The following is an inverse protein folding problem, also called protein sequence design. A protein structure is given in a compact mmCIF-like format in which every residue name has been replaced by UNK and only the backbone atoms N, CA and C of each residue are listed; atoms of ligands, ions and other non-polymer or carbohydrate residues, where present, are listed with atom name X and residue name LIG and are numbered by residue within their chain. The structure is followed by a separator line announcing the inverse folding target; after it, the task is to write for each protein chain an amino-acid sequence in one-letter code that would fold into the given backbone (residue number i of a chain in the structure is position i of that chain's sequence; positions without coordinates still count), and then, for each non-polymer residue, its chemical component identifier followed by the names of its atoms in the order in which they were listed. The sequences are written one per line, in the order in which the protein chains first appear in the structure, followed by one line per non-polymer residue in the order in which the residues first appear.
data_IF_926593805603
#
_entry.id   IF_926593805603
#
_cell.length_a   1.000
_cell.length_b   1.000
_cell.length_c   1.000
_cell.angle_alpha   90.00
_cell.angle_beta   90.00
_cell.angle_gamma   90.00
#
_symmetry.space_group_name_H-M   'P 1'
#
loop_
_entity.id
_entity.type
_entity.pdbx_description
1 polymer ?
#
# COMPACT_ATOMS: atom_id res chain seq x y z
N UNK A 1 -46.91 -11.86 -17.06
CA UNK A 1 -45.59 -11.36 -17.91
C UNK A 1 -45.12 -10.76 -16.91
N UNK A 2 -46.02 -9.88 -16.28
CA UNK A 2 -44.91 -8.99 -15.20
C UNK A 2 -44.35 -10.08 -13.95
N UNK A 3 -44.27 -11.07 -13.47
CA UNK A 3 -43.67 -11.66 -12.32
C UNK A 3 -42.21 -12.03 -13.23
N UNK A 4 -41.90 -11.93 -14.45
CA UNK A 4 -40.47 -12.48 -14.53
C UNK A 4 -39.49 -11.14 -14.84
N UNK A 5 -40.31 -10.20 -14.98
CA UNK A 5 -39.42 -9.05 -15.03
C UNK A 5 -38.68 -8.57 -13.06
N UNK A 6 -39.67 -9.12 -12.25
CA UNK A 6 -39.08 -8.79 -10.82
C UNK A 6 -38.18 -9.52 -10.90
N UNK A 7 -38.14 -11.07 -11.22
CA UNK A 7 -37.26 -11.95 -10.67
C UNK A 7 -35.88 -11.28 -11.69
N UNK A 8 -35.56 -10.62 -12.79
CA UNK A 8 -34.06 -10.08 -13.06
C UNK A 8 -33.97 -9.16 -12.68
N UNK A 9 -34.63 -8.20 -11.68
CA UNK A 9 -34.13 -7.21 -10.90
C UNK A 9 -34.10 -6.97 -9.55
N UNK A 10 -34.02 -8.39 -9.61
CA UNK A 10 -33.35 -8.82 -7.65
C UNK A 10 -31.96 -9.49 -7.94
N UNK A 11 -31.47 -10.13 -8.92
CA UNK A 11 -30.32 -10.58 -9.36
C UNK A 11 -29.06 -9.41 -9.12
N UNK A 12 -29.36 -7.85 -9.54
CA UNK A 12 -28.30 -7.14 -9.75
C UNK A 12 -28.18 -6.61 -8.58
N UNK A 13 -28.60 -6.51 -7.36
CA UNK A 13 -28.62 -5.76 -6.09
C UNK A 13 -28.25 -6.15 -4.90
N UNK A 14 -27.11 -7.24 -5.14
CA UNK A 14 -26.45 -7.98 -4.07
C UNK A 14 -24.87 -8.02 -4.07
N UNK A 15 -24.24 -7.50 -5.57
CA UNK A 15 -22.75 -6.89 -5.32
C UNK A 15 -22.29 -5.38 -4.43
N UNK A 16 -22.50 -6.42 -2.81
CA UNK A 16 -21.50 -6.23 -1.90
C UNK A 16 -20.20 -6.02 -1.75
N UNK A 17 -19.53 -5.26 -2.88
CA UNK A 17 -18.26 -5.16 -2.43
C UNK A 17 -17.88 -5.32 -0.75
N UNK A 18 -17.70 -6.56 -0.39
CA UNK A 18 -16.87 -6.18 0.84
C UNK A 18 -15.60 -5.54 0.55
N UNK A 19 -15.40 -4.05 0.47
CA UNK A 19 -14.01 -3.16 0.82
C UNK A 19 -13.00 -4.67 1.19
N UNK A 20 -12.25 -5.58 -0.21
CA UNK A 20 -11.31 -5.67 -0.65
C UNK A 20 -10.02 -5.14 0.54
N UNK A 21 -9.27 -6.02 1.54
CA UNK A 21 -8.62 -5.85 2.10
C UNK A 21 -7.17 -6.92 1.61
N UNK A 22 -6.55 -5.84 1.31
CA UNK A 22 -5.26 -7.35 0.80
C UNK A 22 -3.73 -6.57 1.54
N UNK A 23 -2.67 -7.89 2.20
CA UNK A 23 -1.54 -7.04 2.72
C UNK A 23 -0.59 -7.60 1.66
N UNK A 24 0.56 -7.22 1.88
CA UNK A 24 1.44 -7.19 0.80
C UNK A 24 2.77 -6.81 1.03
N UNK A 25 3.97 -8.19 1.48
CA UNK A 25 5.30 -7.81 2.02
C UNK A 25 5.81 -6.89 0.93
N UNK A 26 6.44 -6.04 1.05
CA UNK A 26 7.57 -5.18 0.64
C UNK A 26 9.02 -4.96 0.90
N UNK A 27 10.23 -5.14 0.56
CA UNK A 27 11.32 -5.08 0.68
C UNK A 27 11.61 -4.11 -0.04
N UNK A 28 12.71 -3.65 0.48
CA UNK A 28 13.37 -1.97 0.41
C UNK A 28 14.95 -2.92 0.33
N UNK A 29 16.06 -1.28 -0.32
CA UNK A 29 17.37 -2.03 -1.04
C UNK A 29 18.57 -2.88 0.33
N UNK A 30 17.75 -2.43 2.16
CA UNK A 30 18.40 -2.49 3.25
C UNK A 30 18.00 -4.51 3.21
N UNK A 31 17.11 -5.17 2.49
CA UNK A 31 16.65 -6.22 2.76
C UNK A 31 15.81 -5.98 4.22
N UNK A 32 15.02 -4.89 4.39
CA UNK A 32 14.04 -4.61 5.52
C UNK A 32 12.83 -4.78 5.01
N UNK A 33 12.40 -5.62 5.85
CA UNK A 33 10.62 -6.13 5.69
C UNK A 33 9.83 -5.16 5.97
N UNK A 34 8.70 -4.65 5.51
CA UNK A 34 7.67 -4.00 5.85
C UNK A 34 6.25 -4.24 5.16
N UNK A 35 4.98 -4.24 5.95
CA UNK A 35 3.51 -4.98 5.30
C UNK A 35 2.50 -3.65 5.32
N UNK A 36 2.55 -3.57 4.03
CA UNK A 36 1.52 -2.27 3.24
C UNK A 36 0.40 -3.05 3.14
N UNK A 37 -1.18 -2.39 3.41
CA UNK A 37 -2.50 -3.09 3.41
C UNK A 37 -2.88 -2.22 2.50
N UNK A 38 -3.34 -2.89 1.21
CA UNK A 38 -4.21 -2.02 0.34
C UNK A 38 -6.09 -2.04 0.26
N UNK A 39 -6.88 -1.17 0.37
CA UNK A 39 -8.00 -1.64 -0.10
C UNK A 39 -8.65 -1.03 -1.38
N UNK A 40 -7.60 -0.61 -2.15
CA UNK A 40 -8.29 -0.29 -3.66
C UNK A 40 -8.05 -1.35 -4.47
N UNK A 41 -8.75 -1.62 -4.85
CA UNK A 41 -9.30 -3.02 -5.92
C UNK A 41 -7.62 -3.01 -7.16
N UNK A 42 -7.86 -1.90 -7.68
CA UNK A 42 -6.90 -1.90 -8.80
C UNK A 42 -5.46 -1.55 -8.07
N UNK A 43 -5.74 -0.81 -7.10
CA UNK A 43 -3.91 -1.07 -6.35
C UNK A 43 -3.77 -2.72 -5.84
N UNK A 44 -4.72 -3.73 -5.57
CA UNK A 44 -4.71 -4.82 -4.89
C UNK A 44 -4.43 -5.13 -6.30
N UNK A 45 -4.87 -5.44 -7.47
CA UNK A 45 -4.56 -6.25 -8.45
C UNK A 45 -3.38 -5.73 -9.04
N UNK A 46 -2.86 -4.71 -9.48
CA UNK A 46 -0.93 -4.17 -9.78
C UNK A 46 -0.55 -4.93 -8.66
N UNK A 47 -0.37 -4.78 -7.74
CA UNK A 47 0.41 -5.60 -6.32
C UNK A 47 0.81 -6.98 -6.80
N UNK A 48 -0.44 -7.26 -6.45
CA UNK A 48 -0.79 -9.05 -7.69
C UNK A 48 0.54 -9.38 -9.05
N UNK A 49 0.48 -8.60 -10.02
CA UNK A 49 1.20 -8.61 -11.49
C UNK A 49 2.24 -7.91 -11.31
N UNK A 50 2.52 -7.24 -10.57
CA UNK A 50 4.26 -7.17 -9.74
C UNK A 50 5.01 -8.24 -9.46
N UNK A 51 3.94 -9.48 -7.83
CA UNK A 51 4.67 -10.45 -7.96
C UNK A 51 4.81 -11.51 -9.37
N UNK A 52 4.05 -11.49 -9.84
CA UNK A 52 3.60 -12.50 -11.17
C UNK A 52 4.69 -12.05 -11.92
N UNK A 53 5.33 -11.06 -11.99
CA UNK A 53 5.92 -9.96 -13.16
C UNK A 53 5.05 -10.02 -14.51
N UNK A 54 4.23 -10.20 -14.26
CA UNK A 54 3.04 -8.99 -15.24
C UNK A 54 3.09 -7.58 -15.41
N UNK A 55 3.43 -6.80 -14.40
CA UNK A 55 3.33 -5.39 -14.59
C UNK A 55 5.13 -5.23 -14.39
N UNK A 56 5.35 -3.97 -15.52
CA UNK A 56 6.96 -3.68 -15.07
C UNK A 56 7.72 -2.16 -15.17
N UNK A 57 6.18 -1.41 -14.64
CA UNK A 57 6.09 -0.59 -14.24
C UNK A 57 5.13 -0.10 -13.14
N UNK A 58 5.73 0.95 -12.59
CA UNK A 58 5.15 1.21 -10.89
C UNK A 58 5.39 0.11 -10.01
N UNK A 59 6.56 0.26 -9.63
CA UNK A 59 7.30 -0.95 -8.62
C UNK A 59 7.87 -0.17 -7.18
N UNK A 60 7.70 0.93 -6.99
CA UNK A 60 7.97 1.36 -6.13
C UNK A 60 6.70 1.78 -5.42
N UNK A 61 6.50 1.76 -3.90
CA UNK A 61 5.62 2.46 -2.68
C UNK A 61 5.97 3.65 -2.50
N UNK A 62 4.99 4.26 -2.27
CA UNK A 62 5.01 5.48 -1.46
C UNK A 62 3.51 5.61 -0.57
N UNK A 63 3.39 6.67 0.18
CA UNK A 63 2.16 6.98 0.97
C UNK A 63 2.71 7.45 1.69
N UNK A 64 1.40 8.12 3.09
CA UNK A 64 1.35 8.62 4.09
C UNK A 64 1.74 8.02 5.58
N UNK A 65 2.51 8.54 6.57
CA UNK A 65 3.27 7.83 7.51
C UNK A 65 2.28 7.81 8.32
N UNK A 66 1.93 6.68 9.49
CA UNK A 66 1.15 6.77 10.61
C UNK A 66 2.09 6.21 11.46
N UNK A 67 2.32 7.07 12.41
CA UNK A 67 2.78 6.74 13.66
C UNK A 67 2.24 6.31 14.78
N UNK A 68 1.95 4.50 14.11
CA UNK A 68 1.14 3.76 14.93
C UNK A 68 1.33 2.27 14.35
N UNK A 69 1.93 2.10 15.54
CA UNK A 69 2.37 -0.06 15.73
C UNK A 69 1.00 -0.67 15.09
N UNK A 70 1.04 -1.65 13.94
CA UNK A 70 0.67 -2.75 13.65
C UNK A 70 0.65 -4.01 13.68
N UNK A 71 -0.42 -4.82 14.11
CA UNK A 71 0.54 -6.44 14.24
C UNK A 71 0.96 -7.02 13.08
N UNK A 72 0.74 -6.67 11.43
CA UNK A 72 0.88 -7.12 10.40
C UNK A 72 2.77 -6.49 10.43
N UNK A 73 2.96 -5.09 11.31
CA UNK A 73 4.65 -4.50 11.38
C UNK A 73 4.65 -4.85 12.63
N UNK A 74 5.12 -5.58 13.05
CA UNK A 74 5.44 -6.06 14.33
C UNK A 74 7.09 -5.03 15.08
N UNK A 75 7.51 -5.17 13.68
CA UNK A 75 9.19 -4.87 13.99
C UNK A 75 9.08 -3.04 13.76
N UNK A 76 8.29 -2.13 13.58
CA UNK A 76 7.84 -1.45 12.98
C UNK A 76 6.89 -0.40 14.00
N UNK A 77 7.05 0.66 14.39
CA UNK A 77 5.99 1.66 15.00
C UNK A 77 5.45 2.56 14.37
N UNK A 78 5.61 2.45 13.13
CA UNK A 78 4.19 2.80 11.95
C UNK A 78 4.05 1.94 10.96
N UNK A 79 3.44 2.75 10.06
CA UNK A 79 2.40 2.12 9.13
C UNK A 79 2.12 2.98 8.04
N UNK A 80 2.29 2.97 6.61
CA UNK A 80 1.39 4.00 5.60
C UNK A 80 -0.25 3.75 5.94
N UNK A 81 -1.10 4.74 5.56
CA UNK A 81 -2.37 5.45 5.51
C UNK A 81 -2.60 4.14 4.47
N UNK A 82 -3.39 3.32 4.29
CA UNK A 82 -4.22 2.21 3.08
C UNK A 82 -4.50 3.53 2.20
N UNK A 83 -5.48 4.46 2.19
CA UNK A 83 -6.00 5.42 1.31
C UNK A 83 -5.25 6.27 0.67
N UNK A 84 -3.51 6.44 1.09
CA UNK A 84 -2.45 7.38 0.79
C UNK A 84 -1.48 6.12 -0.19
N UNK A 85 -1.62 5.13 -0.20
CA UNK A 85 -1.02 4.49 -0.84
C UNK A 85 -1.09 4.72 -2.39
N UNK A 86 0.14 4.51 -3.02
CA UNK A 86 0.30 4.48 -4.45
C UNK A 86 1.44 3.78 -5.02
N UNK A 87 1.77 3.37 -6.63
CA UNK A 87 2.70 2.85 -7.03
C UNK A 87 2.94 4.05 -8.07
N UNK A 88 4.79 4.01 -7.82
CA UNK A 88 5.31 4.78 -8.61
C UNK A 88 6.37 3.99 -9.69
N UNK A 89 6.98 4.75 -10.90
CA UNK A 89 8.02 4.42 -11.15
C UNK A 89 9.59 4.70 -11.31
N UNK A 90 9.63 6.36 -10.83
CA UNK A 90 11.00 7.27 -11.10
C UNK A 90 10.39 8.07 -9.74
N UNK A 91 11.33 8.17 -8.39
CA UNK A 91 11.33 9.08 -7.23
C UNK A 91 10.45 10.98 -8.12
N UNK A 92 9.52 11.05 -7.37
CA UNK A 92 9.32 12.41 -8.06
C UNK A 92 10.21 13.00 -7.11
N UNK A 93 10.33 14.62 -8.29
CA UNK A 93 11.62 15.48 -7.47
C UNK A 93 11.06 15.82 -5.92
N UNK A 94 9.84 16.00 -5.94
CA UNK A 94 9.62 16.42 -4.10
C UNK A 94 9.75 14.99 -3.27
N UNK A 95 9.79 13.89 -3.45
CA UNK A 95 10.39 12.71 -2.51
C UNK A 95 11.57 12.70 -1.62
N UNK A 96 11.29 12.71 -0.61
CA UNK A 96 12.24 11.92 0.06
C UNK A 96 12.33 10.44 0.11
N UNK A 97 13.47 10.41 -1.08
CA UNK A 97 14.20 8.67 -1.09
C UNK A 97 14.30 8.51 0.28
N UNK A 98 13.79 7.46 0.94
CA UNK A 98 14.05 7.33 2.21
C UNK A 98 14.04 5.52 2.08
N UNK A 99 15.25 5.05 3.16
CA UNK A 99 14.73 3.47 3.54
C UNK A 99 14.27 3.01 4.85
N UNK A 100 13.57 2.24 4.88
CA UNK A 100 12.90 1.77 5.90
C UNK A 100 13.23 1.89 7.70
N UNK A 101 14.66 1.39 7.08
CA UNK A 101 15.14 2.00 8.61
C UNK A 101 15.88 3.22 9.33
N UNK A 102 16.06 4.15 8.20
CA UNK A 102 16.05 5.61 7.94
C UNK A 102 14.90 6.14 8.82
N UNK A 103 13.78 6.33 8.43
CA UNK A 103 13.05 6.17 9.12
C UNK A 103 12.33 5.90 9.99
N UNK A 104 12.55 4.60 10.51
CA UNK A 104 12.36 3.86 11.89
C UNK A 104 13.34 4.47 12.96
N UNK A 105 14.39 4.73 12.40
CA UNK A 105 15.62 5.64 13.52
C UNK A 105 15.11 7.10 13.84
N UNK A 106 14.34 7.58 13.49
CA UNK A 106 13.94 8.94 12.98
C UNK A 106 12.56 9.43 13.02
N UNK A 107 12.12 7.95 13.47
CA UNK A 107 10.51 8.64 13.66
C UNK A 107 9.30 9.52 14.39
N UNK A 108 10.10 10.15 15.33
CA UNK A 108 9.84 11.54 15.59
C UNK A 108 10.04 12.19 15.02
N UNK A 109 10.57 12.67 14.30
CA UNK A 109 10.99 13.62 13.03
C UNK A 109 10.22 13.85 12.21
N UNK A 110 10.01 12.50 11.80
CA UNK A 110 8.96 12.13 10.77
C UNK A 110 7.38 13.18 10.39
N UNK A 111 6.96 13.62 9.75
CA UNK A 111 5.90 14.57 9.42
C UNK A 111 6.58 16.42 9.67
N UNK A 112 8.14 16.36 10.09
CA UNK A 112 8.54 17.83 9.77
C UNK A 112 8.80 18.10 8.60
N UNK A 113 9.21 19.31 8.13
CA UNK A 113 9.67 19.63 6.63
C UNK A 113 10.74 19.08 6.28
N UNK A 114 11.60 19.19 7.50
CA UNK A 114 13.05 18.68 7.23
C UNK A 114 13.34 17.20 7.00
N UNK A 115 12.83 15.91 7.17
CA UNK A 115 12.70 14.66 7.10
C UNK A 115 11.56 14.07 6.55
N UNK A 116 10.24 14.12 6.84
CA UNK A 116 9.27 14.00 5.62
C UNK A 116 8.08 14.93 5.62
N UNK A 117 8.55 15.90 4.71
CA UNK A 117 6.94 17.46 4.61
C UNK A 117 5.40 16.55 4.31
N UNK A 118 4.64 17.02 5.32
CA UNK A 118 3.50 16.52 4.82
C UNK A 118 3.38 14.67 5.12
N UNK A 119 4.26 14.14 6.10
CA UNK A 119 4.20 12.81 6.41
C UNK A 119 4.29 11.82 5.17
N UNK A 120 4.26 12.55 4.16
CA UNK A 120 4.90 11.47 2.71
C UNK A 120 5.88 10.80 2.53
N UNK A 121 6.39 10.03 2.33
CA UNK A 121 7.30 8.82 2.24
C UNK A 121 7.35 7.86 1.08
N UNK A 122 8.26 7.68 0.49
CA UNK A 122 8.79 6.96 -0.91
C UNK A 122 9.74 6.21 -0.54
N UNK A 123 9.61 4.81 -0.62
CA UNK A 123 10.06 3.95 -0.27
C UNK A 123 11.08 3.45 -1.90
N UNK A 124 11.62 4.43 -2.59
CA UNK A 124 12.37 4.36 -3.52
C UNK A 124 13.18 2.94 -4.01
N UNK A 125 13.56 2.26 -3.17
CA UNK A 125 14.12 0.88 -3.12
C UNK A 125 13.14 -0.36 -2.81
N UNK A 126 11.74 0.13 -2.80
CA UNK A 126 10.59 -1.13 -2.46
C UNK A 126 10.83 -1.86 -3.88
N UNK A 127 10.37 -3.03 -3.09
CA UNK A 127 9.67 -4.39 -4.05
C UNK A 127 8.34 -5.10 -3.64
N UNK A 128 7.74 -5.18 -4.45
CA UNK A 128 6.92 -6.44 -3.45
C UNK A 128 6.90 -7.44 -4.10
N UNK A 129 6.94 -8.58 -2.91
CA UNK A 129 7.42 -9.73 -2.67
C UNK A 129 6.47 -10.72 -2.98
N UNK A 130 5.58 -10.69 -2.09
CA UNK A 130 4.09 -11.69 -2.20
C UNK A 130 2.86 -10.58 -1.00
N UNK A 131 1.72 -11.13 -1.71
CA UNK A 131 0.81 -11.28 -0.88
C UNK A 131 0.52 -12.24 0.70
N UNK A 132 -0.44 -11.53 1.82
CA UNK A 132 -0.06 -12.22 3.06
C UNK A 132 -1.32 -12.55 3.20
N UNK A 133 -1.57 -13.47 4.22
CA UNK A 133 -2.64 -13.75 4.97
C UNK A 133 -2.62 -13.45 6.77
N UNK A 134 -3.06 -12.69 6.96
CA UNK A 134 -2.97 -12.32 8.32
C UNK A 134 -4.23 -12.96 9.16
#
# INVERSE_FOLDING_TARGET
MIKLIVLLFTLILINKSLAEKAHFNVKDSSGEHFVIELTDHDLIRHARDLIYNKAKERFHVQGKIVKEKRAYNSKWHFHLDPSSISFYDTPMDSCCSTELAGIGKRLDEACTPSFLPNCFCCLSSSKVLNEIKL
#
